data_IF_029763351746
#
_entry.id   IF_029763351746
#
_cell.length_a   1.000
_cell.length_b   1.000
_cell.length_c   1.000
_cell.angle_alpha   90.00
_cell.angle_beta   90.00
_cell.angle_gamma   90.00
#
_symmetry.space_group_name_H-M   'P 1'
#
loop_
_entity.id
_entity.type
_entity.pdbx_description
1 polymer ?
#
# COMPACT_ATOMS: atom_id res chain seq x y z
N UNK A 1 20.04 -4.86 -0.96
CA UNK A 1 20.06 -5.01 0.37
C UNK A 1 20.23 -3.71 1.30
N UNK A 2 21.37 -3.56 1.02
CA UNK A 2 22.22 -2.02 2.14
C UNK A 2 20.52 -1.11 1.84
N UNK A 3 20.10 -0.69 1.06
CA UNK A 3 19.25 -0.03 0.79
C UNK A 3 17.71 -0.41 1.23
N UNK A 4 17.36 -1.50 1.20
CA UNK A 4 16.07 -2.08 2.11
C UNK A 4 16.74 -2.28 3.39
N UNK A 5 17.58 -2.21 3.84
CA UNK A 5 17.72 -1.96 5.55
C UNK A 5 18.02 -0.57 5.89
N UNK A 6 18.33 0.38 4.72
CA UNK A 6 18.02 1.45 5.04
C UNK A 6 16.82 1.98 5.59
N UNK A 7 15.96 1.34 4.50
CA UNK A 7 14.55 2.31 4.50
C UNK A 7 13.69 2.26 5.64
N UNK A 8 13.07 3.03 6.19
CA UNK A 8 12.46 3.70 7.28
C UNK A 8 11.13 3.28 6.87
N UNK A 9 10.79 3.09 5.93
CA UNK A 9 8.89 2.62 5.52
C UNK A 9 8.62 1.86 4.13
N UNK A 10 7.89 0.58 4.62
CA UNK A 10 7.41 -0.36 3.72
C UNK A 10 5.91 -0.01 3.61
N UNK A 11 5.85 -0.21 2.41
CA UNK A 11 4.69 -0.46 2.21
C UNK A 11 3.94 -1.21 0.89
N UNK A 12 3.51 -2.01 1.08
CA UNK A 12 2.68 -3.03 0.08
C UNK A 12 1.08 -2.83 -0.63
N UNK A 13 0.73 -3.70 -1.67
CA UNK A 13 -0.56 -3.01 -2.16
C UNK A 13 -0.57 -4.45 -2.57
N UNK A 14 -2.16 -4.63 -2.46
CA UNK A 14 -3.02 -5.71 -3.38
C UNK A 14 -3.43 -5.25 -4.56
N UNK A 15 -3.66 -6.27 -5.05
CA UNK A 15 -5.08 -6.60 -6.09
C UNK A 15 -5.73 -7.79 -5.75
N UNK A 16 -7.06 -7.48 -6.00
CA UNK A 16 -8.57 -8.53 -6.19
C UNK A 16 -8.15 -9.02 -7.56
N UNK A 17 -8.91 -10.28 -7.69
CA UNK A 17 -9.10 -11.12 -9.19
C UNK A 17 -9.70 -10.45 -9.84
N UNK A 18 -10.57 -8.97 -9.71
CA UNK A 18 -11.17 -7.72 -10.52
C UNK A 18 -10.25 -6.61 -11.08
N UNK A 19 -9.01 -6.46 -10.78
CA UNK A 19 -8.02 -6.02 -10.66
C UNK A 19 -8.13 -5.04 -10.05
N UNK A 20 -8.91 -4.57 -9.20
CA UNK A 20 -9.14 -3.49 -8.07
C UNK A 20 -7.76 -3.64 -7.42
N UNK A 21 -7.21 -1.94 -7.10
CA UNK A 21 -6.31 -2.03 -6.67
C UNK A 21 -6.34 -1.42 -4.54
N UNK A 22 -5.87 -1.90 -3.77
CA UNK A 22 -6.09 -0.73 -2.72
C UNK A 22 -5.41 0.55 -2.93
N UNK A 23 -6.18 1.72 -2.46
CA UNK A 23 -6.04 3.19 -2.69
C UNK A 23 -5.03 3.57 -1.96
N UNK A 24 -3.83 4.95 -2.70
CA UNK A 24 -3.11 5.21 -2.01
C UNK A 24 -2.84 5.77 -0.59
N UNK A 25 -4.64 6.66 -0.96
CA UNK A 25 -4.69 7.44 0.60
C UNK A 25 -5.72 6.90 1.04
N UNK A 26 -6.17 6.88 2.54
CA UNK A 26 -7.17 6.34 3.21
C UNK A 26 -8.37 6.88 2.56
N UNK A 27 -9.33 6.72 2.19
CA UNK A 27 -10.74 7.58 2.30
C UNK A 27 -11.43 6.78 3.14
N UNK A 28 -11.09 8.45 4.21
CA UNK A 28 -12.45 8.21 4.81
C UNK A 28 -13.83 8.34 4.38
N UNK A 29 -15.08 8.20 5.23
CA UNK A 29 -16.45 8.09 4.96
C UNK A 29 -17.08 8.39 6.47
N UNK A 30 -18.23 9.62 6.23
CA UNK A 30 -19.02 9.39 7.36
C UNK A 30 -19.46 8.19 8.42
N UNK A 31 -19.58 7.34 7.86
CA UNK A 31 -20.51 6.11 8.24
C UNK A 31 -19.00 5.11 8.97
#
# INVERSE_FOLDING_TARGET
>A
VLDLLATKEVAVRAWDEALNTQPEKLIWNVM
#
